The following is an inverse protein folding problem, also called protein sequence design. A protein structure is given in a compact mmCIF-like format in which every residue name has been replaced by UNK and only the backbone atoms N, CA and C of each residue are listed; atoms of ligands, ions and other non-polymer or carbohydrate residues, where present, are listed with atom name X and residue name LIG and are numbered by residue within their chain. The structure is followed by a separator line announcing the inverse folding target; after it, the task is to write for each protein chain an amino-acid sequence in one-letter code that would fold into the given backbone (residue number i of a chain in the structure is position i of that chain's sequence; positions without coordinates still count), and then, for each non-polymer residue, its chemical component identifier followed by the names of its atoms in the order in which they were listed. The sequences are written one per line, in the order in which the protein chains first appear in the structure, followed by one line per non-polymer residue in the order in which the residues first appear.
data_IF_556143595793
#
_entry.id   IF_556143595793
#
_cell.length_a   1.000
_cell.length_b   1.000
_cell.length_c   1.000
_cell.angle_alpha   90.00
_cell.angle_beta   90.00
_cell.angle_gamma   90.00
#
_symmetry.space_group_name_H-M   'P 1'
#
loop_
_entity.id
_entity.type
_entity.pdbx_description
1 polymer ?
#
# COMPACT_ATOMS: atom_id res chain seq x y z
N UNK A 1 30.80 45.67 23.15
CA UNK A 1 30.29 44.72 22.06
C UNK A 1 28.71 46.12 22.19
N UNK A 2 28.60 46.67 20.77
CA UNK A 2 27.54 47.41 21.02
C UNK A 2 26.10 46.57 20.75
N UNK A 3 25.15 47.18 20.99
CA UNK A 3 23.87 46.41 21.49
C UNK A 3 23.10 46.05 20.54
N UNK A 4 23.18 47.22 19.47
CA UNK A 4 22.72 46.90 17.75
C UNK A 4 23.56 45.86 17.35
N UNK A 5 25.07 45.60 17.37
CA UNK A 5 25.60 44.00 16.98
C UNK A 5 25.18 42.77 17.88
N UNK A 6 24.71 42.93 18.55
CA UNK A 6 24.02 42.02 19.23
C UNK A 6 22.54 41.64 19.18
N UNK A 7 21.77 42.43 19.07
CA UNK A 7 20.71 42.38 18.45
C UNK A 7 20.70 41.84 16.70
N UNK A 8 21.54 42.46 15.84
CA UNK A 8 21.58 42.45 14.18
C UNK A 8 21.97 40.29 14.35
N UNK A 9 23.33 40.46 15.84
CA UNK A 9 23.39 38.91 15.47
C UNK A 9 22.27 37.57 15.70
N UNK A 10 21.53 38.34 16.96
CA UNK A 10 20.71 37.23 17.50
C UNK A 10 19.22 37.11 16.26
N UNK A 11 18.81 38.35 15.66
CA UNK A 11 18.29 38.20 14.27
C UNK A 11 18.83 36.92 13.59
N UNK A 12 19.78 37.27 12.93
CA UNK A 12 20.23 36.49 12.08
C UNK A 12 20.27 34.98 12.43
N UNK A 13 20.54 34.94 13.69
CA UNK A 13 20.65 33.35 14.16
C UNK A 13 19.35 32.68 14.22
N UNK A 14 18.40 33.44 15.14
CA UNK A 14 17.05 33.13 14.57
C UNK A 14 16.33 33.06 13.64
N UNK A 15 16.68 33.55 12.11
CA UNK A 15 15.65 33.45 10.73
C UNK A 15 16.81 32.42 10.36
N UNK A 16 17.95 31.63 10.61
CA UNK A 16 18.33 30.65 10.13
C UNK A 16 17.76 29.68 11.46
N UNK A 17 17.71 29.71 12.24
CA UNK A 17 17.17 28.49 13.01
C UNK A 17 15.68 28.30 12.35
N UNK A 18 15.15 29.36 12.17
CA UNK A 18 13.56 29.55 11.58
C UNK A 18 13.59 28.75 10.34
N UNK A 19 13.99 29.09 9.11
CA UNK A 19 14.51 28.44 7.64
C UNK A 19 14.85 27.16 7.98
N UNK A 20 15.34 26.82 8.62
CA UNK A 20 15.88 24.98 9.12
C UNK A 20 15.24 24.45 9.56
N UNK A 21 14.58 24.75 10.50
CA UNK A 21 13.31 24.30 11.11
C UNK A 21 11.71 24.36 10.47
N UNK A 22 11.94 25.22 8.86
CA UNK A 22 10.87 24.89 8.22
C UNK A 22 10.92 23.88 6.95
N UNK A 23 12.22 23.36 6.87
CA UNK A 23 12.82 22.65 6.13
C UNK A 23 12.33 21.49 6.42
N UNK A 24 12.26 21.46 7.89
CA UNK A 24 12.51 19.83 8.83
C UNK A 24 11.07 19.89 8.20
N UNK A 25 10.03 20.68 9.22
CA UNK A 25 8.82 20.44 8.93
C UNK A 25 8.31 20.21 7.48
N UNK A 26 8.86 20.86 6.71
CA UNK A 26 8.15 20.57 5.36
C UNK A 26 8.24 19.35 4.77
N UNK A 27 9.79 18.69 5.21
CA UNK A 27 10.01 17.10 4.50
C UNK A 27 9.28 16.38 5.29
N UNK A 28 8.66 16.48 6.47
CA UNK A 28 7.90 15.96 7.39
C UNK A 28 6.36 15.54 6.62
N UNK A 29 6.32 16.97 6.79
CA UNK A 29 4.45 17.50 5.92
C UNK A 29 4.42 16.69 4.35
N UNK A 30 5.26 16.82 3.73
CA UNK A 30 5.44 16.24 2.51
C UNK A 30 5.72 14.58 2.91
N UNK A 31 6.88 13.90 3.49
CA UNK A 31 6.56 12.45 3.89
C UNK A 31 5.16 11.99 4.66
N UNK A 32 4.42 12.63 5.60
CA UNK A 32 3.09 12.51 5.63
C UNK A 32 1.86 12.26 4.87
N UNK A 33 2.23 13.74 3.99
CA UNK A 33 0.53 13.72 2.84
C UNK A 33 1.20 12.38 1.91
N UNK A 34 2.30 12.30 1.58
CA UNK A 34 2.39 10.50 0.32
C UNK A 34 1.54 9.39 1.57
N UNK A 35 2.13 9.36 3.09
CA UNK A 35 1.82 7.72 3.48
C UNK A 35 0.39 8.38 3.77
N UNK A 36 -0.24 9.20 4.04
CA UNK A 36 -1.79 9.35 4.04
C UNK A 36 -2.56 9.34 2.97
N UNK A 37 -1.96 9.33 1.13
CA UNK A 37 -2.43 9.36 0.17
C UNK A 37 -2.25 7.26 0.20
N UNK A 38 -0.97 7.04 0.24
CA UNK A 38 -0.92 5.32 -0.17
C UNK A 38 -2.45 4.76 0.90
N UNK A 39 -2.40 5.34 2.02
CA UNK A 39 -3.20 4.77 3.12
C UNK A 39 -4.82 5.06 2.62
N UNK A 40 -5.43 6.14 2.23
CA UNK A 40 -6.15 6.81 1.65
C UNK A 40 -6.97 6.34 0.11
N UNK A 41 -6.26 6.03 -0.65
CA UNK A 41 -6.10 5.20 -1.96
C UNK A 41 -6.01 3.68 -2.41
N UNK A 42 -4.81 3.32 -1.26
CA UNK A 42 -4.89 2.03 -1.78
C UNK A 42 -4.84 0.75 -0.44
N UNK A 43 -4.08 1.56 0.84
CA UNK A 43 -3.99 0.31 1.47
C UNK A 43 -5.01 0.22 2.54
N UNK A 44 -5.91 1.21 2.86
CA UNK A 44 -7.38 1.02 3.62
C UNK A 44 -8.39 0.52 2.68
N UNK A 45 -8.74 0.90 1.65
CA UNK A 45 -9.59 -0.27 0.45
C UNK A 45 -9.60 -1.82 0.52
N UNK A 46 -8.33 -1.67 0.16
CA UNK A 46 -7.55 -3.20 0.21
C UNK A 46 -7.62 -3.73 1.20
N UNK A 47 -7.09 -3.21 2.65
CA UNK A 47 -7.75 -4.08 4.14
C UNK A 47 -9.17 -3.74 4.06
N UNK A 48 -10.92 -3.30 3.87
CA UNK A 48 -11.88 -3.18 4.02
C UNK A 48 -12.33 -4.38 3.05
N UNK A 49 -11.84 -4.46 2.12
CA UNK A 49 -12.22 -5.16 1.03
C UNK A 49 -11.99 -6.81 1.08
N UNK A 50 -10.86 -7.06 1.82
CA UNK A 50 -9.96 -8.39 2.40
C UNK A 50 -10.76 -8.88 3.35
N UNK A 51 -11.09 -8.04 4.56
CA UNK A 51 -12.40 -8.36 5.65
C UNK A 51 -13.61 -8.67 5.28
N UNK A 52 -13.74 -8.02 4.11
CA UNK A 52 -15.28 -8.03 4.18
C UNK A 52 -15.53 -9.25 3.25
N UNK A 53 -14.63 -9.76 2.37
CA UNK A 53 -14.37 -11.20 1.56
C UNK A 53 -13.93 -12.66 2.60
N UNK A 54 -13.81 -11.93 4.10
CA UNK A 54 -13.71 -13.63 4.87
C UNK A 54 -12.22 -13.87 4.63
N UNK A 55 -11.35 -13.51 3.63
CA UNK A 55 -10.36 -14.52 3.51
C UNK A 55 -9.00 -15.24 4.24
N UNK A 56 -9.61 -15.28 5.41
CA UNK A 56 -9.09 -16.44 6.30
C UNK A 56 -9.74 -17.49 6.01
N UNK A 57 -11.25 -17.53 5.77
CA UNK A 57 -11.83 -18.56 5.75
C UNK A 57 -12.63 -18.80 3.88
N UNK A 58 -12.17 -18.07 3.25
CA UNK A 58 -12.90 -18.24 1.92
C UNK A 58 -11.30 -17.99 1.08
N UNK A 59 -10.95 -18.55 -0.24
CA UNK A 59 -10.31 -18.32 -1.22
C UNK A 59 -10.71 -17.20 -2.41
N UNK A 60 -9.84 -17.04 -2.70
CA UNK A 60 -10.25 -15.74 -3.45
C UNK A 60 -10.67 -16.38 -5.16
N UNK A 61 -9.86 -17.42 -5.46
CA UNK A 61 -10.77 -18.59 -6.41
C UNK A 61 -11.72 -18.46 -6.67
N UNK A 62 -12.58 -19.11 -5.99
CA UNK A 62 -13.53 -19.44 -5.16
C UNK A 62 -14.56 -18.55 -5.73
N UNK A 63 -14.23 -17.34 -4.99
CA UNK A 63 -15.35 -16.01 -5.78
C UNK A 63 -15.75 -15.83 -6.75
N UNK A 64 -16.44 -14.72 -6.99
CA UNK A 64 -16.93 -14.28 -8.20
C UNK A 64 -16.07 -13.21 -8.84
N UNK A 65 -15.65 -13.43 -10.21
CA UNK A 65 -15.20 -12.51 -10.86
C UNK A 65 -15.15 -10.93 -10.30
N UNK A 66 -16.15 -10.19 -9.94
CA UNK A 66 -16.58 -8.77 -9.78
C UNK A 66 -15.88 -8.96 -8.66
N UNK A 67 -15.94 -9.85 -7.87
CA UNK A 67 -14.90 -9.67 -6.54
C UNK A 67 -13.60 -9.79 -6.71
N UNK A 68 -12.92 -10.61 -7.70
CA UNK A 68 -11.67 -10.79 -8.06
C UNK A 68 -11.02 -9.87 -8.69
N UNK A 69 -11.82 -9.27 -9.50
CA UNK A 69 -11.45 -7.46 -10.24
C UNK A 69 -11.40 -6.40 -9.70
N UNK A 70 -12.39 -6.38 -8.24
CA UNK A 70 -12.17 -5.19 -7.02
C UNK A 70 -10.78 -5.38 -7.34
N UNK A 71 -10.09 -6.66 -6.49
CA UNK A 71 -8.86 -6.81 -6.09
C UNK A 71 -7.94 -5.75 -7.03
N UNK A 72 -8.46 -6.17 -8.64
CA UNK A 72 -7.35 -6.02 -9.65
C UNK A 72 -7.28 -4.43 -9.75
N UNK A 73 -8.60 -4.30 -9.75
CA UNK A 73 -8.79 -2.95 -10.00
C UNK A 73 -7.90 -1.58 -8.24
N UNK A 74 -8.06 -1.87 -7.39
CA UNK A 74 -7.55 -1.09 -6.40
C UNK A 74 -6.15 -1.39 -6.43
N UNK A 75 -5.32 -2.85 -6.99
CA UNK A 75 -3.93 -2.78 -7.23
C UNK A 75 -3.59 -2.11 -8.46
N UNK A 76 -4.17 -2.47 -9.31
CA UNK A 76 -3.60 -1.81 -10.28
C UNK A 76 -4.11 0.10 -10.57
N UNK A 77 -5.13 -0.01 -10.24
CA UNK A 77 -4.83 1.43 -10.25
C UNK A 77 -4.30 2.56 -9.04
N UNK A 78 -3.53 1.50 -8.40
CA UNK A 78 -2.60 2.27 -7.45
C UNK A 78 -1.06 1.39 -7.13
N UNK A 79 -0.97 0.88 -8.35
CA UNK A 79 0.20 0.46 -8.00
C UNK A 79 1.75 1.05 -7.55
N UNK A 80 1.85 2.22 -7.91
CA UNK A 80 2.79 3.60 -7.85
C UNK A 80 2.44 3.65 -6.34
N UNK A 81 1.31 3.41 -5.43
CA UNK A 81 1.23 3.96 -3.87
C UNK A 81 1.90 2.57 -3.49
N UNK A 82 2.49 1.75 -3.31
CA UNK A 82 2.75 0.33 -2.79
C UNK A 82 4.15 0.53 -2.51
N UNK A 83 4.18 -0.44 -1.68
CA UNK A 83 5.67 -0.27 -1.38
C UNK A 83 6.83 -1.63 -2.33
N UNK A 84 8.01 -1.47 -2.41
CA UNK A 84 8.26 -2.21 -3.46
C UNK A 84 8.27 -3.57 -3.63
N UNK A 85 8.50 -4.53 -2.48
CA UNK A 85 7.86 -5.67 -2.90
C UNK A 85 6.57 -6.15 -3.31
N UNK A 86 5.66 -4.95 -2.68
CA UNK A 86 3.77 -5.98 -3.13
C UNK A 86 3.84 -5.70 -4.56
N UNK A 87 4.92 -4.24 -5.06
CA UNK A 87 4.71 -3.64 -6.52
C UNK A 87 5.61 -5.01 -7.24
N UNK A 88 6.18 -5.93 -6.52
CA UNK A 88 7.01 -6.87 -7.92
C UNK A 88 6.08 -8.08 -7.91
N UNK A 89 5.61 -7.97 -6.43
CA UNK A 89 4.78 -9.39 -6.97
C UNK A 89 2.99 -9.19 -7.70
N UNK A 90 2.70 -7.84 -7.95
CA UNK A 90 1.88 -7.84 -8.74
C UNK A 90 1.91 -8.34 -10.23
N UNK A 91 3.06 -8.65 -10.92
CA UNK A 91 2.86 -9.07 -12.16
C UNK A 91 2.92 -10.69 -11.53
N UNK A 92 3.12 -11.15 -10.80
CA UNK A 92 2.63 -12.52 -10.21
C UNK A 92 1.79 -12.71 -10.01
N UNK A 93 0.87 -11.77 -9.28
CA UNK A 93 -0.49 -12.05 -9.10
C UNK A 93 -1.44 -11.68 -10.54
N UNK A 94 -1.10 -10.91 -11.20
CA UNK A 94 -2.22 -10.56 -12.52
C UNK A 94 -1.65 -11.32 -13.51
N UNK A 95 -0.92 -12.07 -14.09
CA UNK A 95 -0.73 -13.41 -14.24
C UNK A 95 -1.50 -14.97 -13.98
N UNK A 96 -1.73 -14.99 -12.24
CA UNK A 96 -2.57 -15.47 -11.87
C UNK A 96 -3.88 -15.32 -12.43
N UNK A 97 -4.26 -14.10 -12.13
CA UNK A 97 -5.66 -14.09 -12.76
C UNK A 97 -6.33 -14.02 -13.83
N UNK A 98 -5.30 -14.16 -15.00
CA UNK A 98 -5.50 -14.06 -16.20
C UNK A 98 -5.58 -15.77 -16.67
N UNK A 99 -4.74 -16.33 -16.10
CA UNK A 99 -4.59 -17.72 -16.11
C UNK A 99 -5.88 -18.91 -15.22
N UNK A 100 -6.38 -18.19 -14.53
CA UNK A 100 -7.85 -18.54 -13.76
C UNK A 100 -8.56 -18.19 -14.76
N UNK A 101 -8.80 -17.11 -15.53
CA UNK A 101 -9.77 -16.55 -16.13
C UNK A 101 -10.27 -17.28 -17.75
N UNK A 102 -8.91 -17.72 -17.96
CA UNK A 102 -8.46 -18.72 -19.15
C UNK A 102 -9.17 -20.36 -18.93
N UNK A 103 -8.66 -20.53 -17.56
CA UNK A 103 -9.15 -21.89 -17.36
C UNK A 103 -10.80 -21.74 -17.03
N UNK A 104 -11.76 -20.68 -16.76
CA UNK A 104 -12.89 -20.48 -16.47
C UNK A 104 -13.51 -20.27 -18.06
N UNK A 105 -13.13 -19.98 -18.45
CA UNK A 105 -13.39 -19.43 -20.13
C UNK A 105 -13.51 -21.31 -20.57
N UNK A 106 -12.87 -22.13 -19.79
CA UNK A 106 -12.97 -23.98 -20.84
C UNK A 106 -11.24 -23.97 -21.96
N UNK A 107 -10.35 -22.82 -21.42
CA UNK A 107 -9.30 -23.46 -22.24
C UNK A 107 -8.43 -24.25 -21.81
N UNK A 108 -8.51 -25.50 -22.65
CA UNK A 108 -7.75 -27.07 -22.31
C UNK A 108 -5.80 -26.53 -21.53
N UNK A 109 -5.52 -25.80 -21.70
CA UNK A 109 -4.31 -25.58 -22.17
C UNK A 109 -3.97 -24.87 -20.05
N UNK A 110 -5.30 -24.44 -19.62
CA UNK A 110 -5.22 -24.03 -18.19
C UNK A 110 -6.10 -24.77 -16.98
N UNK A 111 -5.86 -25.78 -16.91
CA UNK A 111 -6.24 -26.63 -15.71
C UNK A 111 -6.86 -25.74 -14.61
N UNK A 112 -8.21 -25.77 -14.50
CA UNK A 112 -8.55 -25.09 -13.22
C UNK A 112 -8.53 -24.90 -12.05
N UNK A 113 -8.28 -26.47 -11.54
CA UNK A 113 -7.80 -26.52 -10.19
C UNK A 113 -6.31 -26.12 -9.94
N UNK A 114 -5.42 -26.51 -11.23
CA UNK A 114 -3.78 -25.75 -10.74
C UNK A 114 -3.97 -23.90 -10.79
N UNK A 115 -5.05 -23.46 -11.70
CA UNK A 115 -5.17 -22.21 -11.88
C UNK A 115 -5.54 -21.61 -10.69
N UNK A 116 -6.91 -22.13 -9.99
CA UNK A 116 -7.63 -21.41 -8.63
C UNK A 116 -6.38 -22.07 -7.46
N UNK A 117 -5.31 -23.11 -7.75
CA UNK A 117 -4.44 -23.11 -6.34
C UNK A 117 -3.80 -22.32 -7.01
N UNK A 118 -3.30 -21.74 -7.84
CA UNK A 118 -1.39 -20.48 -7.89
C UNK A 118 -2.39 -19.37 -7.69
N UNK A 119 -3.81 -18.67 -8.10
CA UNK A 119 -4.56 -17.69 -7.63
C UNK A 119 -4.53 -17.52 -6.22
N UNK A 120 -4.96 -18.20 -5.33
CA UNK A 120 -5.08 -18.20 -4.00
C UNK A 120 -3.67 -18.01 -3.11
N UNK A 121 -2.64 -19.06 -3.81
CA UNK A 121 -1.29 -18.49 -3.37
C UNK A 121 -1.03 -17.70 -3.24
N UNK A 122 -0.69 -17.07 -4.38
CA UNK A 122 -0.29 -15.50 -5.01
C UNK A 122 -0.93 -14.53 -3.89
N UNK A 123 -2.05 -14.82 -3.96
CA UNK A 123 -3.31 -13.80 -3.36
C UNK A 123 -2.73 -13.18 -1.91
N UNK A 124 -2.57 -14.97 -1.14
CA UNK A 124 -2.40 -14.72 0.03
C UNK A 124 -0.77 -14.06 0.41
N UNK A 125 0.24 -14.51 -0.36
CA UNK A 125 1.38 -13.93 -0.45
C UNK A 125 1.44 -12.63 -0.40
N UNK A 126 0.92 -11.93 -1.64
CA UNK A 126 0.71 -10.66 -1.76
C UNK A 126 0.03 -9.59 -0.72
N UNK A 127 -1.47 -10.45 -0.01
CA UNK A 127 -1.46 -10.19 1.15
C UNK A 127 -1.10 -9.65 2.26
N UNK A 128 0.10 -10.99 2.66
CA UNK A 128 0.55 -10.85 3.89
C UNK A 128 1.65 -9.99 3.81
N UNK A 129 2.51 -9.27 2.73
CA UNK A 129 3.28 -8.63 2.06
C UNK A 129 2.97 -7.27 2.49
N UNK A 130 1.68 -6.90 1.45
CA UNK A 130 0.41 -5.56 1.78
C UNK A 130 0.26 -5.04 3.14
N UNK A 131 0.12 -6.24 4.17
CA UNK A 131 -0.62 -6.10 5.59
C UNK A 131 0.60 -5.68 6.08
N UNK A 132 1.79 -6.19 6.21
CA UNK A 132 3.02 -5.74 6.56
C UNK A 132 3.87 -4.54 6.37
N UNK A 133 3.55 -3.98 5.21
CA UNK A 133 3.39 -2.60 4.87
C UNK A 133 2.49 -1.38 5.37
N UNK A 134 1.23 -2.39 5.39
CA UNK A 134 -0.21 -1.66 5.65
C UNK A 134 0.25 -0.82 7.62
N UNK A 135 0.45 -2.15 7.95
CA UNK A 135 1.07 -2.00 9.59
C UNK A 135 2.40 -1.14 9.35
N UNK A 136 3.25 -0.74 8.62
CA UNK A 136 4.42 -0.22 9.20
C UNK A 136 3.98 1.28 8.81
N UNK A 137 3.29 1.48 7.91
CA UNK A 137 2.64 3.39 7.26
C UNK A 137 2.00 3.76 8.73
N UNK A 138 0.99 2.42 9.06
CA UNK A 138 0.14 3.18 9.62
C UNK A 138 0.99 3.47 11.48
N UNK A 139 2.24 2.64 11.38
CA UNK A 139 2.94 3.00 12.83
C UNK A 139 3.70 4.88 12.81
N UNK A 140 3.91 5.02 11.30
CA UNK A 140 4.54 5.96 10.62
C UNK A 140 3.70 6.77 10.70
N UNK A 141 2.65 6.76 10.75
CA UNK A 141 1.72 8.32 10.48
C UNK A 141 0.91 8.24 12.37
N UNK A 142 1.54 7.32 12.79
CA UNK A 142 0.60 7.51 14.64
C UNK A 142 -0.81 6.96 14.83
N UNK A 143 -1.15 6.08 13.95
CA UNK A 143 -2.47 5.29 13.53
C UNK A 143 -2.54 4.09 14.85
N UNK A 144 -4.03 3.68 14.98
CA UNK A 144 -3.77 2.43 15.47
C UNK A 144 -3.55 1.24 14.18
N UNK A 145 -3.05 0.20 15.22
CA UNK A 145 -2.78 -0.82 13.88
C UNK A 145 -3.74 -2.01 14.35
N UNK A 146 -4.30 -2.60 13.26
CA UNK A 146 -5.12 -3.50 13.30
C UNK A 146 -4.25 -4.60 14.26
N UNK A 147 -5.00 -5.75 15.14
CA UNK A 147 -4.65 -6.40 15.73
C UNK A 147 -4.59 -7.95 14.66
N UNK A 148 -3.91 -8.50 14.72
CA UNK A 148 -3.99 -9.61 13.33
C UNK A 148 -5.41 -10.10 12.46
#
# INVERSE_FOLDING_TARGET
MNSSVIVSVITVIGSFTLVYLNSIKDSSDRKYNVRKEQLLKFYVPFYQRYRMGFFPQNQLSTMSIEVRSTFLDIMTQNIHLMEPLSQAMYSDFYFAFLNLAEAENGNPEYPYEKCAQKMDEVFEDLSKAIFIEYRQILKKCHLPVPLK
#
